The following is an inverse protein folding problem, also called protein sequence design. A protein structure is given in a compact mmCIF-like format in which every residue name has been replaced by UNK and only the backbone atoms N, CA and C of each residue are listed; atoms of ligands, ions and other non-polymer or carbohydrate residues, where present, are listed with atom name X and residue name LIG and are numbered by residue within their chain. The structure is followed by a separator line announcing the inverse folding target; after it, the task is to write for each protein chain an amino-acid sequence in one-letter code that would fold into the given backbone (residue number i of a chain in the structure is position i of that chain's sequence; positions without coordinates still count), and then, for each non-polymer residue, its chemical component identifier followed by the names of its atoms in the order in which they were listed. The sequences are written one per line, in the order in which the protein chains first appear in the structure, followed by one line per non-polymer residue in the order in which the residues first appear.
data_IF_507760077199
#
_entry.id   IF_507760077199
#
_cell.length_a   1.000
_cell.length_b   1.000
_cell.length_c   1.000
_cell.angle_alpha   90.00
_cell.angle_beta   90.00
_cell.angle_gamma   90.00
#
_symmetry.space_group_name_H-M   'P 1'
#
loop_
_entity.id
_entity.type
_entity.pdbx_description
1 polymer ?
#
# COMPACT_ATOMS: atom_id res chain seq x y z
N UNK A 1 -0.86 -12.29 -3.54
CA UNK A 1 -1.57 -11.39 -2.38
C UNK A 1 -1.02 -10.67 -1.69
N UNK A 2 -0.82 -9.35 -2.23
CA UNK A 2 -0.18 -8.22 -1.90
C UNK A 2 -0.24 -7.48 -0.01
N UNK A 3 -0.80 -7.39 0.45
CA UNK A 3 -1.75 -7.26 1.71
C UNK A 3 -2.04 -8.10 2.30
N UNK A 4 -1.88 -7.79 3.74
CA UNK A 4 -2.78 -8.73 4.84
C UNK A 4 -3.44 -7.63 5.60
N UNK A 5 -4.95 -7.57 5.50
CA UNK A 5 -6.08 -7.00 5.64
C UNK A 5 -5.63 -5.49 5.14
N UNK A 6 -5.75 -4.52 6.23
CA UNK A 6 -5.71 -3.16 5.73
C UNK A 6 -4.06 -2.64 5.53
N UNK A 7 -3.59 -3.78 6.10
CA UNK A 7 -1.97 -3.40 6.07
C UNK A 7 -1.15 -3.71 4.52
N UNK A 8 -0.26 -2.62 4.06
CA UNK A 8 0.35 -3.29 2.43
C UNK A 8 1.62 -4.47 3.22
N UNK A 9 2.20 -4.98 2.45
CA UNK A 9 3.04 -5.86 2.53
C UNK A 9 4.31 -5.10 2.99
N UNK A 10 4.38 -3.77 2.69
CA UNK A 10 5.58 -2.94 3.28
C UNK A 10 5.66 -2.98 4.38
N UNK A 11 4.77 -2.50 4.92
CA UNK A 11 4.11 -2.20 6.58
C UNK A 11 4.33 -3.51 7.51
N UNK A 12 3.85 -4.85 7.05
CA UNK A 12 4.05 -5.95 7.84
C UNK A 12 5.46 -6.98 7.44
N UNK A 13 6.07 -6.33 6.03
CA UNK A 13 7.20 -6.70 6.39
C UNK A 13 8.27 -5.87 7.17
N UNK A 14 8.25 -4.63 7.09
CA UNK A 14 8.86 -3.84 8.16
C UNK A 14 8.64 -4.24 9.40
N UNK A 15 7.10 -4.19 10.18
CA UNK A 15 6.92 -4.93 10.88
C UNK A 15 7.53 -6.01 12.28
N UNK A 16 7.75 -7.42 10.52
CA UNK A 16 8.34 -8.36 10.70
C UNK A 16 10.05 -8.94 11.01
N UNK A 17 10.40 -7.53 10.05
CA UNK A 17 11.76 -7.46 9.57
C UNK A 17 12.29 -7.01 11.37
N UNK A 18 11.78 -6.05 11.98
CA UNK A 18 11.83 -5.48 13.31
C UNK A 18 11.56 -6.71 14.38
N UNK A 19 10.19 -7.37 14.64
CA UNK A 19 10.39 -8.79 15.42
C UNK A 19 11.16 -9.58 15.21
N UNK A 20 11.99 -10.15 14.34
CA UNK A 20 13.09 -10.69 13.86
C UNK A 20 14.13 -10.26 14.11
N UNK A 21 14.28 -9.06 13.85
CA UNK A 21 15.91 -8.06 14.71
C UNK A 21 15.61 -7.70 16.59
N UNK A 22 14.47 -8.14 16.62
CA UNK A 22 14.46 -8.30 18.24
C UNK A 22 14.50 -9.26 18.61
N UNK A 23 14.09 -10.40 18.34
CA UNK A 23 14.07 -11.94 18.50
C UNK A 23 15.62 -12.59 18.21
N UNK A 24 16.88 -11.91 16.93
CA UNK A 24 17.98 -12.11 17.10
C UNK A 24 18.47 -11.44 18.21
N UNK A 25 18.36 -10.10 17.96
CA UNK A 25 19.08 -9.40 18.95
C UNK A 25 19.13 -10.42 20.43
N UNK A 26 18.02 -10.34 20.94
CA UNK A 26 17.44 -11.29 22.23
C UNK A 26 18.37 -12.48 22.12
N UNK A 27 18.47 -13.23 21.22
CA UNK A 27 18.87 -14.18 20.96
C UNK A 27 20.68 -14.39 20.86
N UNK A 28 21.11 -13.64 19.83
CA UNK A 28 22.61 -13.10 19.79
C UNK A 28 22.88 -12.88 21.76
N UNK A 29 22.03 -12.12 21.96
CA UNK A 29 22.67 -11.23 23.30
C UNK A 29 22.59 -12.31 24.38
N UNK A 30 22.40 -13.52 24.31
CA UNK A 30 21.91 -14.67 25.42
C UNK A 30 23.06 -14.58 26.22
N UNK A 31 24.33 -14.52 25.55
CA UNK A 31 25.71 -14.37 26.32
C UNK A 31 26.37 -13.16 27.15
N UNK A 32 25.72 -11.97 26.84
CA UNK A 32 25.99 -11.00 27.41
C UNK A 32 25.19 -10.90 28.75
N UNK A 33 25.57 -10.02 29.25
CA UNK A 33 25.17 -9.34 30.63
C UNK A 33 23.41 -8.64 30.87
N UNK A 34 23.06 -9.20 31.26
CA UNK A 34 21.77 -8.74 31.51
C UNK A 34 21.06 -7.09 31.58
N UNK A 35 21.75 -6.25 31.87
CA UNK A 35 21.65 -4.99 31.96
C UNK A 35 22.01 -4.46 30.78
N UNK A 36 23.17 -4.76 29.84
CA UNK A 36 23.42 -4.35 28.68
C UNK A 36 22.40 -4.80 27.49
N UNK A 37 21.81 -6.24 27.70
CA UNK A 37 20.93 -6.41 27.29
C UNK A 37 19.38 -5.83 26.90
N UNK A 38 19.40 -5.31 28.04
CA UNK A 38 17.59 -4.30 28.10
C UNK A 38 18.02 -3.29 27.65
N UNK A 39 19.04 -2.53 27.86
CA UNK A 39 19.48 -1.41 27.46
C UNK A 39 19.60 -0.94 26.52
N UNK A 40 20.34 -2.05 25.14
CA UNK A 40 20.20 -2.37 23.48
C UNK A 40 18.66 -2.52 23.21
N UNK A 41 18.14 -3.73 23.61
CA UNK A 41 16.28 -3.24 23.34
C UNK A 41 15.70 -2.26 23.40
N UNK A 42 15.25 -1.43 24.83
CA UNK A 42 14.98 -0.20 24.88
C UNK A 42 15.48 0.71 24.18
N UNK A 43 16.86 1.00 23.76
CA UNK A 43 16.92 1.86 22.72
C UNK A 43 16.81 1.06 20.72
N UNK A 44 16.78 0.16 21.02
CA UNK A 44 16.50 0.15 19.60
C UNK A 44 14.75 0.23 19.57
N UNK A 45 13.88 0.35 20.70
CA UNK A 45 12.85 0.29 20.12
C UNK A 45 12.49 2.20 20.47
N UNK A 46 12.95 2.48 21.16
CA UNK A 46 12.70 4.14 20.84
C UNK A 46 13.19 4.95 19.68
N UNK A 47 14.61 4.15 19.49
CA UNK A 47 14.88 4.44 17.76
C UNK A 47 13.89 4.58 16.75
N UNK A 48 13.00 3.15 17.00
CA UNK A 48 12.16 3.01 16.02
C UNK A 48 10.84 3.88 16.11
N UNK A 49 10.68 4.07 17.53
CA UNK A 49 9.45 5.15 18.08
C UNK A 49 9.62 6.87 17.47
N UNK A 50 10.99 7.08 17.34
CA UNK A 50 11.34 8.12 16.95
C UNK A 50 11.25 8.06 15.64
N UNK A 51 11.95 6.85 14.56
CA UNK A 51 11.69 6.86 13.09
C UNK A 51 10.47 7.05 13.00
N UNK A 52 9.48 6.54 13.18
CA UNK A 52 7.77 6.36 12.72
C UNK A 52 7.33 7.22 13.22
N UNK A 53 7.45 8.20 14.25
CA UNK A 53 6.97 9.36 14.29
C UNK A 53 7.60 10.36 13.25
N UNK A 54 8.76 10.88 13.07
CA UNK A 54 9.18 11.33 12.08
C UNK A 54 8.89 10.75 10.76
N UNK A 55 8.35 9.59 10.46
CA UNK A 55 8.07 9.15 8.63
C UNK A 55 6.62 9.99 8.68
N UNK A 56 5.92 10.00 9.98
CA UNK A 56 4.55 9.82 9.71
C UNK A 56 4.44 11.23 10.17
N UNK A 57 4.88 12.10 10.63
CA UNK A 57 5.26 13.91 10.53
C UNK A 57 5.49 14.30 9.12
N UNK A 58 6.50 13.91 8.41
CA UNK A 58 6.89 14.15 7.06
C UNK A 58 5.88 13.99 6.31
N UNK A 59 5.37 12.47 5.85
CA UNK A 59 4.81 12.05 4.83
C UNK A 59 3.20 13.24 5.07
N UNK A 60 2.79 13.55 6.17
CA UNK A 60 1.57 14.27 6.59
C UNK A 60 1.77 16.16 6.07
N UNK A 61 2.80 16.69 6.37
CA UNK A 61 3.70 17.74 6.08
C UNK A 61 3.93 17.71 4.70
N UNK A 62 3.98 16.73 3.94
CA UNK A 62 4.13 16.56 2.25
C UNK A 62 2.74 16.78 1.93
N UNK A 63 1.60 16.28 2.04
CA UNK A 63 0.61 16.26 2.24
C UNK A 63 -0.42 17.14 2.47
N UNK A 64 0.10 18.10 3.56
CA UNK A 64 -0.42 19.15 4.28
C UNK A 64 -1.62 19.96 3.63
N UNK A 65 -2.06 20.01 2.25
CA UNK A 65 -3.22 20.36 1.88
C UNK A 65 -4.43 19.18 1.98
N UNK A 66 -4.03 18.08 1.56
CA UNK A 66 -4.59 17.03 1.58
C UNK A 66 -5.42 16.81 2.64
N UNK A 67 -4.67 16.82 3.88
CA UNK A 67 -5.58 16.69 5.16
C UNK A 67 -5.79 17.52 5.70
N UNK A 68 -5.25 19.03 5.60
CA UNK A 68 -6.14 19.95 5.90
C UNK A 68 -7.71 19.75 5.67
N UNK A 69 -7.66 19.18 4.57
CA UNK A 69 -9.11 19.17 3.96
C UNK A 69 -9.86 18.07 5.07
N UNK A 70 -9.51 17.17 4.95
CA UNK A 70 -9.49 15.89 6.44
C UNK A 70 -9.19 16.02 7.28
N UNK A 71 -9.22 16.46 8.43
CA UNK A 71 -8.29 16.50 9.65
C UNK A 71 -8.24 14.78 9.94
N UNK A 72 -9.36 14.38 10.37
CA UNK A 72 -9.44 12.66 10.94
C UNK A 72 -8.35 12.27 10.44
N UNK A 73 -8.53 12.26 8.76
CA UNK A 73 -7.57 11.05 7.96
C UNK A 73 -6.08 11.19 8.65
N UNK A 74 -5.55 12.19 9.53
CA UNK A 74 -4.40 12.57 10.02
C UNK A 74 -4.07 11.30 11.04
N UNK A 75 -5.10 10.86 12.07
CA UNK A 75 -5.03 9.23 12.84
C UNK A 75 -5.21 8.09 12.20
N UNK A 76 -5.66 8.46 10.68
CA UNK A 76 -6.23 6.86 10.46
C UNK A 76 -4.72 6.62 9.43
N UNK A 77 -3.97 5.55 10.32
CA UNK A 77 -2.40 5.56 10.36
C UNK A 77 -2.74 3.59 9.47
N UNK A 78 -4.24 3.37 9.17
CA UNK A 78 -4.19 2.47 8.03
C UNK A 78 -4.21 2.60 6.90
N UNK A 79 -3.85 3.82 6.22
CA UNK A 79 -3.47 4.29 4.62
C UNK A 79 -2.33 4.19 4.44
N UNK A 80 -1.18 3.32 5.39
CA UNK A 80 0.34 3.24 5.13
C UNK A 80 1.15 4.13 5.22
N UNK A 81 0.84 5.41 5.21
CA UNK A 81 1.13 6.99 5.19
C UNK A 81 2.59 7.42 5.48
N UNK A 82 3.45 6.75 5.55
CA UNK A 82 4.84 6.99 5.83
C UNK A 82 5.78 7.73 4.78
N UNK A 83 6.35 8.26 5.60
CA UNK A 83 8.03 8.78 4.37
C UNK A 83 9.40 8.27 5.20
N UNK A 84 9.56 6.98 4.20
CA UNK A 84 10.90 6.14 5.36
C UNK A 84 11.93 7.39 5.40
N UNK A 85 12.06 7.95 4.31
CA UNK A 85 13.71 8.88 3.95
C UNK A 85 14.01 9.78 5.01
N UNK A 86 12.43 10.50 5.67
CA UNK A 86 12.77 11.57 6.59
C UNK A 86 13.09 10.43 8.17
N UNK A 87 12.15 9.17 8.32
CA UNK A 87 11.98 8.13 9.55
C UNK A 87 13.45 7.61 9.73
N UNK A 88 13.91 7.06 8.58
CA UNK A 88 15.23 5.99 8.79
C UNK A 88 16.69 7.15 9.37
N UNK A 89 16.80 8.78 8.84
CA UNK A 89 18.02 9.62 9.21
C UNK A 89 17.68 9.93 10.61
N UNK A 90 16.23 9.66 11.32
CA UNK A 90 15.53 10.16 12.90
C UNK A 90 15.93 9.13 13.21
N UNK A 91 15.84 7.89 13.27
CA UNK A 91 16.01 6.66 13.91
C UNK A 91 17.44 6.52 13.94
N UNK A 92 18.41 6.74 12.74
CA UNK A 92 19.89 6.30 12.80
C UNK A 92 20.04 7.67 14.03
N UNK A 93 19.89 8.70 13.73
CA UNK A 93 20.46 9.99 14.38
C UNK A 93 20.36 9.86 15.96
N UNK A 94 18.92 9.19 16.62
CA UNK A 94 18.54 8.85 17.82
C UNK A 94 19.57 7.72 18.20
N UNK A 95 19.65 6.90 17.38
CA UNK A 95 20.55 5.71 17.87
C UNK A 95 22.09 5.63 18.01
N UNK A 96 22.71 6.66 16.79
CA UNK A 96 23.93 7.13 17.58
C UNK A 96 24.34 8.27 18.19
N UNK A 97 23.18 8.80 18.73
CA UNK A 97 23.14 10.06 19.49
C UNK A 97 23.44 9.27 21.23
N UNK A 98 22.54 8.36 20.97
CA UNK A 98 22.68 7.35 21.91
C UNK A 98 24.03 6.19 22.27
N UNK A 99 24.38 6.18 21.19
CA UNK A 99 25.66 4.93 21.43
C UNK A 99 26.80 6.22 21.80
N UNK A 100 26.79 7.25 21.38
CA UNK A 100 27.62 8.87 21.92
C UNK A 100 27.51 8.46 23.81
N UNK A 101 26.45 8.64 24.18
CA UNK A 101 25.81 8.54 25.37
C UNK A 101 26.64 7.18 26.21
N UNK A 102 26.47 6.35 25.70
CA UNK A 102 26.75 4.94 26.44
C UNK A 102 27.97 4.00 25.36
N UNK A 103 28.91 4.09 25.91
CA UNK A 103 29.85 3.37 24.89
C UNK A 103 30.39 1.84 25.19
N UNK A 104 29.63 1.20 26.35
CA UNK A 104 29.35 0.35 26.69
C UNK A 104 28.55 -1.07 25.74
N UNK A 105 27.42 -0.15 25.25
CA UNK A 105 26.48 -0.99 24.44
C UNK A 105 26.96 -0.80 22.87
N UNK A 106 27.81 -0.51 22.57
CA UNK A 106 28.18 -0.04 20.92
C UNK A 106 28.25 -1.07 20.00
N UNK A 107 28.82 -2.50 20.58
CA UNK A 107 28.78 -3.54 20.03
C UNK A 107 27.57 -4.60 19.51
N UNK A 108 26.37 -4.74 20.84
CA UNK A 108 25.07 -5.29 20.88
C UNK A 108 24.66 -4.10 19.78
N UNK A 109 24.85 -3.47 19.43
CA UNK A 109 23.49 -2.57 19.12
C UNK A 109 24.20 -2.47 17.44
N UNK A 110 25.54 -2.82 17.11
CA UNK A 110 26.12 -2.91 15.34
C UNK A 110 25.30 -4.49 14.84
N UNK A 111 25.46 -5.55 16.13
CA UNK A 111 24.68 -6.64 15.39
C UNK A 111 23.42 -6.43 14.81
N UNK A 112 22.34 -5.82 16.09
CA UNK A 112 21.27 -5.57 16.15
C UNK A 112 21.07 -4.80 14.39
N UNK A 113 22.04 -3.74 14.14
CA UNK A 113 21.07 -2.70 13.37
C UNK A 113 22.06 -3.69 11.75
N UNK A 114 23.04 -4.11 11.78
CA UNK A 114 23.39 -5.59 10.78
C UNK A 114 22.02 -6.58 10.73
N UNK A 115 22.10 -7.07 11.49
CA UNK A 115 20.58 -8.17 11.64
C UNK A 115 19.19 -6.84 10.69
N UNK A 116 18.84 -6.17 11.46
CA UNK A 116 17.90 -5.33 10.86
C UNK A 116 18.14 -5.25 9.17
N UNK A 117 19.46 -4.87 9.05
CA UNK A 117 19.71 -4.65 7.41
C UNK A 117 19.63 -5.46 6.55
N UNK A 118 20.20 -6.80 7.15
CA UNK A 118 20.49 -7.92 6.48
C UNK A 118 19.19 -8.96 6.18
N UNK A 119 17.75 -8.69 7.18
CA UNK A 119 16.23 -9.17 7.34
C UNK A 119 15.74 -8.07 6.10
N UNK A 120 15.95 -6.89 6.03
CA UNK A 120 15.32 -5.77 5.21
C UNK A 120 15.74 -6.20 3.86
N UNK A 121 16.99 -6.37 3.44
CA UNK A 121 17.41 -6.68 2.31
C UNK A 121 16.94 -8.40 1.96
N UNK A 122 16.80 -8.96 2.50
CA UNK A 122 16.02 -10.54 2.74
C UNK A 122 14.32 -10.49 2.47
N UNK A 123 13.98 -9.75 2.72
CA UNK A 123 12.30 -9.14 2.91
C UNK A 123 12.14 -8.54 1.39
N UNK A 124 12.84 -7.30 1.10
CA UNK A 124 13.35 -7.28 -0.13
C UNK A 124 13.21 -7.69 -1.66
N UNK A 125 14.06 -8.53 -1.30
CA UNK A 125 14.10 -9.83 -2.38
C UNK A 125 13.34 -11.00 -2.41
N UNK A 126 12.83 -11.29 -1.64
CA UNK A 126 11.63 -11.88 -1.29
C UNK A 126 10.06 -11.17 -1.90
N UNK A 127 10.00 -9.69 -1.55
CA UNK A 127 9.29 -9.23 -2.43
C UNK A 127 9.22 -9.25 -3.70
N UNK A 128 10.42 -8.86 -3.77
CA UNK A 128 11.08 -8.71 -5.73
C UNK A 128 10.31 -9.85 -6.28
N UNK A 129 10.65 -10.87 -6.02
CA UNK A 129 10.83 -12.69 -6.40
C UNK A 129 8.77 -12.83 -6.42
N UNK A 130 8.06 -12.50 -5.52
CA UNK A 130 7.09 -12.10 -5.16
C UNK A 130 5.99 -11.63 -5.99
N UNK A 131 6.76 -10.60 -6.78
CA UNK A 131 6.54 -9.68 -7.63
C UNK A 131 6.52 -10.17 -9.21
N UNK A 132 7.24 -10.95 -9.22
CA UNK A 132 7.33 -12.21 -10.66
C UNK A 132 6.33 -13.03 -10.70
N UNK A 133 5.93 -13.70 -9.37
CA UNK A 133 4.59 -14.12 -9.41
C UNK A 133 3.32 -13.63 -9.33
N UNK A 134 3.15 -12.28 -9.57
CA UNK A 134 2.06 -11.56 -9.18
C UNK A 134 0.91 -11.96 -10.16
N UNK A 135 -0.38 -12.18 -10.29
CA UNK A 135 -1.17 -12.58 -10.91
C UNK A 135 -1.72 -11.39 -11.78
N UNK A 136 -1.39 -11.93 -13.16
CA UNK A 136 -1.64 -10.66 -14.20
C UNK A 136 -2.93 -10.30 -13.95
N UNK A 137 -3.77 -8.81 -14.78
CA UNK A 137 -5.26 -8.48 -15.09
C UNK A 137 -6.16 -9.64 -15.59
N UNK A 138 -7.02 -9.99 -15.04
CA UNK A 138 -8.07 -11.10 -14.73
C UNK A 138 -8.26 -11.19 -16.46
N UNK A 139 -8.16 -12.11 -17.03
CA UNK A 139 -8.98 -12.30 -18.48
C UNK A 139 -10.92 -12.46 -17.97
N UNK A 140 -11.41 -11.55 -17.80
CA UNK A 140 -12.83 -11.84 -17.57
C UNK A 140 -13.63 -10.95 -18.67
N UNK A 141 -14.68 -11.16 -19.27
CA UNK A 141 -15.57 -10.51 -20.05
C UNK A 141 -16.81 -9.74 -19.35
N UNK A 142 -16.78 -8.62 -19.34
CA UNK A 142 -18.12 -7.85 -18.15
C UNK A 142 -18.99 -6.69 -19.22
N UNK A 143 -19.91 -6.72 -18.73
CA UNK A 143 -20.94 -5.53 -19.78
C UNK A 143 -20.93 -4.18 -18.98
N UNK A 144 -20.94 -3.29 -19.57
CA UNK A 144 -21.12 -2.12 -19.63
C UNK A 144 -22.39 -2.01 -18.85
N UNK A 145 -23.00 -0.76 -18.47
CA UNK A 145 -24.76 -0.55 -17.92
C UNK A 145 -25.35 -0.11 -19.46
N UNK A 146 -24.78 0.23 -20.71
CA UNK A 146 -25.87 0.46 -21.95
C UNK A 146 -25.67 -1.13 -21.92
N UNK A 147 -25.07 -2.10 -21.91
CA UNK A 147 -25.44 -3.70 -22.25
C UNK A 147 -23.99 -4.18 -23.34
N UNK A 148 -22.88 -2.73 -23.77
CA UNK A 148 -21.56 -3.49 -24.36
C UNK A 148 -20.82 -4.48 -23.81
N UNK A 149 -20.68 -5.38 -24.15
CA UNK A 149 -19.32 -6.58 -23.77
C UNK A 149 -17.83 -5.86 -23.30
N UNK A 150 -16.87 -6.13 -22.60
CA UNK A 150 -15.63 -5.31 -22.33
C UNK A 150 -14.64 -6.74 -22.20
N UNK A 151 -13.70 -6.87 -22.92
CA UNK A 151 -12.70 -7.92 -22.22
C UNK A 151 -12.22 -7.23 -21.31
N UNK A 152 -11.69 -7.56 -20.43
CA UNK A 152 -11.00 -6.76 -19.49
C UNK A 152 -9.04 -7.20 -19.86
N UNK A 153 -9.15 -8.11 -21.28
CA UNK A 153 -7.44 -8.26 -21.75
C UNK A 153 -7.30 -6.88 -22.68
N UNK A 154 -8.43 -5.92 -23.18
CA UNK A 154 -8.52 -5.03 -24.25
C UNK A 154 -7.45 -3.23 -23.43
N UNK A 155 -7.64 -3.70 -22.01
CA UNK A 155 -6.95 -2.69 -21.33
C UNK A 155 -4.95 -2.80 -20.82
N UNK A 156 -4.87 -4.41 -21.50
CA UNK A 156 -3.38 -4.87 -21.10
C UNK A 156 -2.74 -3.55 -22.27
N UNK A 157 -1.17 -3.37 -21.91
CA UNK A 157 -0.23 -2.49 -22.62
C UNK A 157 -0.63 -0.52 -21.79
N UNK A 158 -1.97 -0.41 -21.25
CA UNK A 158 -1.84 0.52 -20.37
C UNK A 158 -1.82 0.70 -18.42
N UNK A 159 -1.39 1.44 -17.86
CA UNK A 159 -1.91 0.65 -16.64
C UNK A 159 -3.24 1.25 -15.99
N UNK A 160 -3.89 0.22 -14.94
CA UNK A 160 -4.81 -0.29 -14.64
C UNK A 160 -5.35 -0.04 -13.16
N UNK A 161 -6.35 1.01 -12.94
CA UNK A 161 -6.55 1.00 -11.77
C UNK A 161 -8.00 0.22 -11.29
N UNK A 162 -8.50 -1.27 -11.18
CA UNK A 162 -9.52 -1.95 -11.03
C UNK A 162 -10.06 -1.86 -9.74
N UNK A 163 -11.34 -1.18 -9.42
CA UNK A 163 -11.62 -0.91 -7.91
C UNK A 163 -13.05 -1.77 -8.21
N UNK A 164 -13.37 -2.64 -6.92
CA UNK A 164 -14.39 -3.94 -7.14
C UNK A 164 -15.07 -2.81 -5.41
N UNK A 165 -16.45 -2.69 -6.17
CA UNK A 165 -17.29 -1.68 -5.70
C UNK A 165 -18.84 -2.22 -5.73
N UNK A 166 -19.78 -1.51 -4.56
CA UNK A 166 -21.36 -2.24 -4.44
C UNK A 166 -21.21 -1.01 -4.27
N UNK A 167 -22.92 -0.45 -4.59
CA UNK A 167 -23.58 1.18 -4.27
C UNK A 167 -24.02 0.92 -2.82
N UNK A 168 -24.39 -0.26 -2.43
CA UNK A 168 -24.78 -0.18 -0.62
C UNK A 168 -23.66 -0.04 0.35
N UNK A 169 -22.38 -0.90 -0.31
CA UNK A 169 -21.25 -0.05 0.70
C UNK A 169 -20.88 1.41 1.34
N UNK A 170 -20.73 1.24 2.02
CA UNK A 170 -20.47 2.99 2.74
C UNK A 170 -19.15 3.60 2.21
N UNK A 171 -18.17 2.59 3.00
CA UNK A 171 -16.98 2.81 2.30
C UNK A 171 -16.65 2.97 1.07
N UNK A 172 -17.45 2.62 0.07
CA UNK A 172 -17.00 2.34 -1.52
C UNK A 172 -17.76 3.59 -1.83
N UNK A 173 -19.16 4.00 -1.33
CA UNK A 173 -19.47 5.23 -1.91
C UNK A 173 -18.14 6.82 -1.11
N UNK A 174 -17.87 6.83 -0.45
CA UNK A 174 -17.04 7.57 -0.16
C UNK A 174 -15.77 7.79 -0.76
N UNK A 175 -15.48 6.62 -1.65
CA UNK A 175 -14.00 6.73 -2.16
C UNK A 175 -14.03 7.41 -3.69
N UNK A 176 -15.62 6.91 -4.01
CA UNK A 176 -16.06 7.38 -5.87
C UNK A 176 -15.70 8.85 -6.07
N UNK A 177 -15.74 10.03 -5.29
CA UNK A 177 -15.21 10.93 -5.91
C UNK A 177 -13.79 11.07 -5.72
N UNK A 178 -13.22 10.53 -5.14
CA UNK A 178 -11.66 10.63 -5.10
C UNK A 178 -11.28 9.68 -6.50
N UNK A 179 -11.80 8.49 -6.82
CA UNK A 179 -11.49 7.68 -7.84
C UNK A 179 -12.09 8.89 -9.71
N UNK A 180 -12.74 9.27 -9.38
CA UNK A 180 -13.28 10.23 -10.35
C UNK A 180 -12.74 11.22 -10.43
N UNK A 181 -12.22 12.33 -9.92
CA UNK A 181 -10.94 12.85 -9.66
C UNK A 181 -9.76 12.47 -10.27
N UNK A 182 -9.13 11.24 -9.89
CA UNK A 182 -8.51 10.45 -10.31
C UNK A 182 -8.52 10.29 -11.64
N UNK A 183 -9.26 9.86 -12.32
CA UNK A 183 -9.66 9.47 -13.80
C UNK A 183 -9.07 10.75 -14.74
N UNK A 184 -9.98 12.06 -14.09
CA UNK A 184 -9.47 13.14 -14.87
C UNK A 184 -7.77 13.85 -14.99
N UNK A 185 -7.42 13.63 -13.53
CA UNK A 185 -6.11 13.94 -12.90
C UNK A 185 -4.88 13.10 -13.60
N UNK A 186 -5.50 11.83 -14.17
CA UNK A 186 -4.53 11.05 -15.08
C UNK A 186 -5.07 10.13 -16.45
N UNK A 187 -4.75 10.58 -17.12
CA UNK A 187 -5.73 10.26 -18.30
C UNK A 187 -5.05 9.08 -19.07
N UNK A 188 -4.10 8.92 -18.98
CA UNK A 188 -2.87 7.94 -19.21
C UNK A 188 -2.66 6.28 -18.35
N UNK A 189 -4.40 6.98 -17.17
CA UNK A 189 -4.47 5.68 -16.46
C UNK A 189 -5.69 5.08 -16.68
N UNK A 190 -5.67 3.47 -16.88
CA UNK A 190 -7.32 3.40 -16.82
C UNK A 190 -8.29 2.81 -15.80
N UNK A 191 -9.11 3.47 -15.43
CA UNK A 191 -10.10 3.26 -14.39
C UNK A 191 -11.23 2.26 -14.15
N UNK A 192 -11.23 1.06 -14.00
CA UNK A 192 -12.52 -0.03 -14.20
C UNK A 192 -12.79 0.30 -12.80
N UNK A 193 -14.37 0.46 -12.78
CA UNK A 193 -15.33 0.79 -11.35
C UNK A 193 -15.97 -0.28 -11.97
N UNK A 194 -15.67 -1.52 -11.54
CA UNK A 194 -16.20 -2.66 -11.66
C UNK A 194 -17.62 -2.77 -10.66
N UNK A 195 -18.36 -3.08 -10.61
CA UNK A 195 -19.62 -3.10 -9.61
C UNK A 195 -19.96 -4.59 -9.39
N UNK A 196 -20.18 -5.35 -8.32
CA UNK A 196 -19.89 -6.19 -7.57
C UNK A 196 -21.60 -6.98 -7.42
N UNK A 197 -22.42 -8.03 -7.93
CA UNK A 197 -23.48 -8.65 -7.42
C UNK A 197 -25.21 -7.77 -7.36
N UNK A 198 -24.90 -6.31 -8.13
CA UNK A 198 -26.20 -5.66 -8.62
C UNK A 198 -26.29 -5.61 -10.07
N UNK A 199 -27.86 -4.84 -10.05
CA UNK A 199 -28.27 -4.75 -11.82
C UNK A 199 -28.20 -3.57 -12.19
N UNK A 200 -27.72 -3.44 -13.93
CA UNK A 200 -27.53 -2.57 -14.02
C UNK A 200 -28.05 -1.18 -13.80
N UNK A 201 -29.84 -1.34 -13.62
CA UNK A 201 -30.57 -0.33 -13.35
C UNK A 201 -30.40 0.48 -11.45
N UNK A 202 -30.10 -0.38 -10.89
CA UNK A 202 -29.56 0.27 -9.73
C UNK A 202 -27.99 0.89 -9.44
N UNK A 203 -27.32 0.58 -10.25
CA UNK A 203 -25.87 0.69 -10.82
C UNK A 203 -26.29 2.55 -11.18
N UNK A 204 -27.17 2.78 -12.19
CA UNK A 204 -27.44 3.54 -12.81
C UNK A 204 -27.59 4.48 -12.10
N UNK A 205 -29.07 4.01 -11.63
CA UNK A 205 -29.29 5.25 -10.60
C UNK A 205 -28.90 5.70 -9.37
N UNK A 206 -27.57 4.90 -8.55
CA UNK A 206 -26.47 5.05 -7.80
C UNK A 206 -26.14 5.92 -8.61
N UNK A 207 -24.91 5.87 -9.65
CA UNK A 207 -24.02 6.51 -10.27
C UNK A 207 -24.86 8.24 -10.87
N UNK A 208 -25.98 8.60 -11.30
CA UNK A 208 -27.02 9.24 -11.24
C UNK A 208 -26.91 10.19 -10.08
N UNK A 209 -27.13 9.36 -9.09
CA UNK A 209 -27.92 10.46 -7.99
C UNK A 209 -26.54 11.40 -7.15
N UNK A 210 -25.70 10.50 -7.48
CA UNK A 210 -24.73 11.01 -6.79
C UNK A 210 -23.53 12.00 -7.66
N UNK A 211 -24.04 12.24 -8.79
CA UNK A 211 -23.53 12.96 -9.90
C UNK A 211 -22.26 12.59 -10.26
N UNK A 212 -22.04 11.60 -10.57
CA UNK A 212 -20.46 10.79 -10.70
C UNK A 212 -20.30 10.66 -12.32
N UNK A 213 -19.27 10.70 -12.82
CA UNK A 213 -18.94 10.03 -14.27
C UNK A 213 -17.85 8.92 -14.37
N UNK A 214 -17.36 7.94 -14.81
CA UNK A 214 -16.69 7.42 -15.23
C UNK A 214 -16.50 6.93 -16.42
N UNK A 215 -15.33 6.50 -17.16
CA UNK A 215 -15.58 6.19 -18.53
C UNK A 215 -15.44 4.54 -18.69
N UNK A 216 -15.32 3.75 -17.72
CA UNK A 216 -15.32 2.31 -17.61
C UNK A 216 -16.28 1.72 -16.07
N UNK A 217 -17.23 2.26 -16.38
CA UNK A 217 -18.15 1.38 -15.19
C UNK A 217 -18.73 0.22 -15.49
N UNK A 218 -18.19 -0.79 -15.26
CA UNK A 218 -18.73 -1.86 -15.60
C UNK A 218 -19.71 -2.76 -14.66
N UNK A 219 -20.30 -3.72 -14.76
CA UNK A 219 -21.47 -4.66 -13.86
C UNK A 219 -20.86 -6.13 -14.04
N UNK A 220 -20.58 -6.59 -12.78
CA UNK A 220 -20.33 -7.82 -12.34
C UNK A 220 -21.27 -8.38 -11.71
N UNK A 221 -22.44 -9.05 -11.87
CA UNK A 221 -23.80 -9.69 -11.00
C UNK A 221 -23.53 -10.75 -10.86
N UNK A 222 -22.30 -11.72 -11.20
CA UNK A 222 -21.76 -12.91 -10.57
C UNK A 222 -20.53 -13.12 -9.77
N UNK A 223 -20.32 -11.78 -9.24
CA UNK A 223 -18.52 -11.23 -8.60
C UNK A 223 -17.52 -11.77 -9.00
N UNK A 224 -17.36 -12.60 -10.52
CA UNK A 224 -16.45 -13.03 -10.90
C UNK A 224 -14.95 -12.24 -10.73
N UNK A 225 -15.22 -11.08 -10.85
CA UNK A 225 -14.20 -10.43 -10.53
C UNK A 225 -13.83 -10.33 -8.96
N UNK A 226 -14.30 -10.52 -8.14
CA UNK A 226 -13.92 -10.66 -6.94
C UNK A 226 -13.14 -12.40 -6.62
N UNK A 227 -13.76 -13.31 -7.48
CA UNK A 227 -13.60 -14.88 -7.37
C UNK A 227 -12.10 -14.76 -7.98
N UNK A 228 -11.95 -13.99 -9.17
CA UNK A 228 -10.72 -14.36 -9.98
C UNK A 228 -9.41 -13.67 -9.43
N UNK A 229 -9.60 -12.43 -8.65
CA UNK A 229 -8.69 -11.81 -7.87
C UNK A 229 -8.44 -12.51 -6.29
N UNK A 230 -9.43 -13.11 -6.12
CA UNK A 230 -9.26 -13.43 -4.53
C UNK A 230 -9.43 -12.70 -3.21
N UNK A 231 -10.50 -11.42 -4.12
CA UNK A 231 -10.77 -10.70 -3.12
C UNK A 231 -11.71 -10.40 -1.81
N UNK A 232 -11.88 -10.43 -0.89
CA UNK A 232 -12.90 -11.48 0.40
C UNK A 232 -13.37 -10.07 1.05
N UNK A 233 -13.66 -8.96 0.62
CA UNK A 233 -14.52 -7.50 0.50
C UNK A 233 -14.48 -6.64 -0.32
N UNK A 234 -15.23 -6.10 0.20
CA UNK A 234 -15.75 -4.07 -0.27
C UNK A 234 -15.19 -3.21 0.39
N UNK A 235 -14.36 -1.80 0.14
CA UNK A 235 -14.17 -2.33 -1.27
C UNK A 235 -12.58 -2.74 -1.22
N UNK A 236 -12.64 -3.26 -2.80
CA UNK A 236 -11.23 -3.63 -3.00
C UNK A 236 -10.37 -3.06 -3.99
N UNK A 237 -9.59 -1.88 -4.14
CA UNK A 237 -9.03 -1.52 -5.25
C UNK A 237 -7.99 -2.28 -5.27
N UNK A 238 -7.37 -2.48 -6.84
CA UNK A 238 -5.94 -3.58 -7.52
C UNK A 238 -5.27 -2.05 -8.52
N UNK A 239 -4.09 -2.12 -8.48
CA UNK A 239 -3.20 -1.56 -9.59
C UNK A 239 -2.85 -2.34 -10.14
N UNK A 240 -2.82 -2.36 -11.99
CA UNK A 240 -1.86 -3.26 -12.06
C UNK A 240 -0.91 -2.28 -13.12
N UNK A 241 0.23 -2.67 -13.06
CA UNK A 241 1.20 -2.11 -14.32
C UNK A 241 0.75 -2.35 -15.87
N UNK A 242 1.33 -1.51 -16.95
CA UNK A 242 1.22 -1.56 -18.67
C UNK A 242 1.71 -3.21 -19.08
N UNK A 243 2.20 -3.70 -18.04
CA UNK A 243 2.51 -4.75 -18.20
C UNK A 243 1.55 -5.69 -18.33
N UNK A 244 0.16 -5.87 -17.37
CA UNK A 244 -0.87 -6.33 -16.69
C UNK A 244 -0.59 -6.68 -15.39
N UNK A 245 0.39 -6.33 -14.47
CA UNK A 245 1.34 -7.28 -13.56
C UNK A 245 0.60 -6.31 -12.22
N UNK A 246 -0.10 -7.15 -11.52
CA UNK A 246 -0.80 -6.79 -10.18
C UNK A 246 0.64 -5.93 -9.46
N UNK A 247 0.72 -4.49 -9.19
CA UNK A 247 1.80 -3.38 -8.46
C UNK A 247 1.38 -3.35 -6.85
N UNK A 248 0.19 -3.60 -6.94
CA UNK A 248 -0.65 -3.06 -5.52
C UNK A 248 -1.57 -4.01 -5.26
N UNK A 249 -2.19 -3.65 -3.97
CA UNK A 249 -3.72 -4.26 -3.40
C UNK A 249 -4.05 -3.73 -2.06
N UNK A 250 -5.22 -2.48 -2.07
CA UNK A 250 -5.95 -1.97 -1.41
C UNK A 250 -7.22 -2.47 -0.68
N UNK A 251 -7.32 -3.07 0.21
CA UNK A 251 -8.67 -3.32 0.94
C UNK A 251 -9.34 -2.35 1.77
N UNK A 252 -10.16 -1.74 1.76
CA UNK A 252 -10.98 -0.88 2.58
C UNK A 252 -10.92 0.38 1.67
N UNK A 253 -11.85 1.65 2.58
CA UNK A 253 -11.79 3.06 1.71
C UNK A 253 -10.44 3.48 1.07
N UNK A 254 -10.11 3.66 0.23
CA UNK A 254 -8.85 4.35 -0.62
C UNK A 254 -8.88 6.02 -0.54
N UNK A 255 -8.01 6.56 0.37
CA UNK A 255 -7.91 8.14 0.54
C UNK A 255 -7.27 8.22 -0.96
N UNK A 256 -7.25 9.78 -0.80
CA UNK A 256 -6.96 10.51 -2.11
C UNK A 256 -5.31 10.16 -2.34
N UNK A 257 -4.87 10.63 -0.79
CA UNK A 257 -2.92 10.45 -0.56
C UNK A 257 -3.12 8.97 -1.38
N UNK A 258 -3.32 8.19 -0.76
CA UNK A 258 -3.28 7.04 -0.69
C UNK A 258 -2.96 6.80 -2.37
N UNK A 259 -4.19 6.99 -2.98
CA UNK A 259 -3.93 6.65 -4.55
C UNK A 259 -3.13 7.71 -5.17
N UNK A 260 -2.90 9.01 -4.91
CA UNK A 260 -1.71 9.65 -5.91
C UNK A 260 -0.26 8.63 -5.58
N UNK A 261 -0.15 8.37 -4.02
CA UNK A 261 1.01 8.02 -3.77
C UNK A 261 1.14 6.76 -4.62
N UNK A 262 0.34 5.86 -4.69
CA UNK A 262 0.68 4.51 -5.62
C UNK A 262 0.89 4.58 -7.16
N UNK A 263 -0.40 6.14 -7.49
CA UNK A 263 0.10 6.52 -9.27
C UNK A 263 1.40 6.74 -9.01
N UNK A 264 1.74 7.54 -8.53
CA UNK A 264 3.13 8.05 -8.76
C UNK A 264 4.58 7.45 -8.51
N UNK A 265 4.45 5.95 -7.59
CA UNK A 265 5.11 5.72 -6.65
C UNK A 265 4.78 4.07 -7.89
N UNK A 266 4.20 3.75 -8.21
CA UNK A 266 4.32 2.19 -8.79
C UNK A 266 3.88 1.95 -10.14
N UNK A 267 2.76 3.10 -10.49
CA UNK A 267 2.51 3.02 -11.99
C UNK A 267 3.06 3.37 -13.03
N UNK A 268 3.77 4.80 -12.58
CA UNK A 268 4.81 5.49 -13.66
C UNK A 268 6.38 4.87 -13.42
N UNK A 269 6.83 3.75 -12.90
CA UNK A 269 7.99 3.29 -12.34
C UNK A 269 8.13 2.19 -13.10
N UNK A 270 7.42 1.31 -14.06
CA UNK A 270 7.91 0.74 -15.20
C UNK A 270 9.91 1.01 -15.86
N UNK A 271 10.31 0.25 -15.73
CA UNK A 271 11.76 0.63 -16.30
C UNK A 271 11.52 0.36 -17.74
N UNK A 272 12.22 0.99 -18.27
CA UNK A 272 12.21 1.28 -20.14
C UNK A 272 12.85 -0.13 -20.39
N UNK A 273 12.30 -0.61 -21.53
CA UNK A 273 12.87 -2.04 -21.81
C UNK A 273 14.52 -2.45 -21.80
N UNK A 274 15.06 -2.82 -21.11
CA UNK A 274 16.34 -3.23 -21.52
C UNK A 274 16.42 -3.63 -23.03
N UNK A 275 17.28 -2.69 -23.84
CA UNK A 275 16.98 -3.14 -25.50
C UNK A 275 18.68 -3.72 -25.06
N UNK A 276 18.64 -5.22 -26.10
CA UNK A 276 19.41 -5.83 -26.16
C UNK A 276 20.95 -5.14 -26.49
#
# INVERSE_FOLDING_TARGET
MTGLGPFSIQTVAVAAAMGVAWLVARYLLRSTDTTSRRTAASTLLDALFAGLLAARVAYVLRWWPEYFATPLSIIAIGDGGFNVWAGLPAALGWALWRMKRQPSGRRPMLYGFAAGVAIWAGAQAGLSVLQRTAPPLPSLTLATTDGRTVSLDTYRGSPVVMNLWASWCPPCRREMPVLEKAQADYPDVRFLLINQGESAHTVEAFIQSQDLQFDDLLLDPASQGMQATGARGLPTTLFFDAHGRLVDTHLGELTAARLRATLQGRLHQSPAPHTP
#
